data_IF_705452841925
#
_entry.id   IF_705452841925
#
_cell.length_a   1.000
_cell.length_b   1.000
_cell.length_c   1.000
_cell.angle_alpha   90.00
_cell.angle_beta   90.00
_cell.angle_gamma   90.00
#
_symmetry.space_group_name_H-M   'P 1'
#
loop_
_entity.id
_entity.type
_entity.pdbx_description
1 polymer ?
#
# COMPACT_ATOMS: atom_id res chain seq x y z
N UNK A 1 -22.04 -35.54 -7.90
CA UNK A 1 -21.64 -35.16 -6.58
C UNK A 1 -21.86 -36.29 -5.98
N UNK A 2 -22.93 -36.84 -5.52
CA UNK A 2 -23.04 -37.68 -4.27
C UNK A 2 -21.50 -39.19 -4.32
N UNK A 3 -21.86 -39.47 -5.72
CA UNK A 3 -20.96 -40.28 -5.37
C UNK A 3 -18.91 -39.88 -5.88
N UNK A 4 -18.67 -39.01 -5.87
CA UNK A 4 -17.26 -38.07 -5.19
C UNK A 4 -17.13 -38.41 -3.53
N UNK A 5 -19.16 -37.74 -3.25
CA UNK A 5 -18.88 -37.68 -1.61
C UNK A 5 -18.62 -39.04 -0.80
N UNK A 6 -19.45 -39.95 -1.72
CA UNK A 6 -19.15 -41.53 -1.22
C UNK A 6 -18.09 -41.91 -1.36
N UNK A 7 -17.04 -41.60 -2.44
CA UNK A 7 -15.58 -42.36 -2.73
C UNK A 7 -14.68 -41.25 -1.74
N UNK A 8 -15.08 -39.88 -1.43
CA UNK A 8 -14.47 -39.17 -0.34
C UNK A 8 -14.38 -39.98 0.76
N UNK A 9 -15.59 -40.24 1.59
CA UNK A 9 -16.00 -40.40 2.85
C UNK A 9 -15.35 -42.05 2.62
N UNK A 10 -15.14 -43.18 1.77
CA UNK A 10 -14.81 -44.69 1.96
C UNK A 10 -13.30 -44.36 2.15
N UNK A 11 -12.52 -43.01 1.88
CA UNK A 11 -10.95 -43.12 1.80
C UNK A 11 -10.75 -42.57 3.03
N UNK A 12 -12.18 -42.02 3.89
CA UNK A 12 -11.81 -41.33 5.32
C UNK A 12 -11.23 -40.24 4.77
N UNK A 13 -12.08 -39.78 4.24
CA UNK A 13 -11.78 -38.06 4.00
C UNK A 13 -13.09 -37.58 4.32
N UNK A 14 -13.65 -37.23 5.84
CA UNK A 14 -14.41 -36.28 6.29
C UNK A 14 -14.23 -35.05 6.19
N UNK A 15 -13.41 -34.52 5.48
CA UNK A 15 -13.38 -33.12 5.56
C UNK A 15 -14.47 -32.12 5.00
N UNK A 16 -15.71 -31.69 5.05
CA UNK A 16 -16.66 -30.78 4.84
C UNK A 16 -16.34 -29.20 4.51
N UNK A 17 -14.76 -28.76 4.31
CA UNK A 17 -14.77 -27.86 3.50
C UNK A 17 -14.20 -28.00 2.10
N UNK A 18 -14.94 -26.76 1.96
CA UNK A 18 -14.39 -26.91 0.09
C UNK A 18 -12.78 -26.46 0.01
N UNK A 19 -12.12 -27.54 -0.46
CA UNK A 19 -11.04 -27.62 -0.64
C UNK A 19 -10.78 -26.44 -2.14
N UNK A 20 -9.88 -25.22 -1.99
CA UNK A 20 -9.40 -24.31 -2.66
C UNK A 20 -9.47 -24.85 -3.67
N UNK A 21 -10.27 -24.22 -4.23
CA UNK A 21 -10.83 -24.51 -6.25
C UNK A 21 -9.60 -23.54 -6.18
N UNK A 22 -9.53 -24.62 -7.55
CA UNK A 22 -8.24 -23.78 -8.66
C UNK A 22 -9.07 -22.66 -9.12
N UNK A 23 -8.76 -21.74 -8.61
CA UNK A 23 -9.50 -20.63 -8.61
C UNK A 23 -8.55 -19.99 -10.21
N UNK A 24 -9.68 -18.82 -10.87
CA UNK A 24 -8.79 -18.67 -12.53
C UNK A 24 -7.57 -18.09 -12.13
N UNK A 25 -6.58 -18.53 -12.63
CA UNK A 25 -5.41 -18.64 -12.51
C UNK A 25 -5.15 -16.77 -13.38
N UNK A 26 -4.74 -16.05 -11.87
CA UNK A 26 -5.19 -14.35 -12.12
C UNK A 26 -4.51 -13.92 -12.77
N UNK A 27 -4.54 -13.77 -14.49
CA UNK A 27 -3.90 -12.95 -15.53
C UNK A 27 -3.22 -11.35 -15.06
N UNK A 28 -3.07 -11.73 -13.27
CA UNK A 28 -3.17 -10.47 -12.26
C UNK A 28 -1.74 -10.11 -12.13
N UNK A 29 -0.88 -11.59 -12.07
CA UNK A 29 0.56 -10.94 -11.33
C UNK A 29 1.32 -10.75 -12.17
N UNK A 30 1.89 -10.06 -13.75
CA UNK A 30 2.33 -9.49 -14.16
C UNK A 30 1.62 -7.56 -13.71
N UNK A 31 0.41 -7.69 -14.02
CA UNK A 31 -0.55 -6.23 -14.23
C UNK A 31 -0.27 -5.94 -12.54
N UNK A 32 -0.40 -6.34 -11.58
CA UNK A 32 -0.27 -6.10 -10.07
C UNK A 32 1.47 -5.69 -9.86
N UNK A 33 2.49 -6.38 -10.40
CA UNK A 33 3.79 -6.05 -10.66
C UNK A 33 3.90 -4.26 -10.94
N UNK A 34 3.70 -4.46 -12.49
CA UNK A 34 3.85 -2.98 -12.86
C UNK A 34 2.44 -1.81 -11.88
N UNK A 35 1.27 -2.80 -11.27
CA UNK A 35 0.79 -1.44 -10.71
C UNK A 35 1.45 -1.23 -9.42
N UNK A 36 2.35 -1.98 -8.88
CA UNK A 36 2.54 -1.45 -7.68
C UNK A 36 3.96 -0.52 -7.66
N UNK A 37 4.80 -0.62 -9.01
CA UNK A 37 5.81 0.03 -9.47
C UNK A 37 5.33 1.37 -9.59
N UNK A 38 4.05 1.59 -10.58
CA UNK A 38 4.00 2.81 -10.23
C UNK A 38 2.95 3.44 -9.33
N UNK A 39 2.64 3.12 -8.29
CA UNK A 39 2.14 3.61 -6.96
C UNK A 39 3.52 4.08 -5.97
N UNK A 40 4.54 3.41 -6.20
CA UNK A 40 5.91 3.48 -5.69
C UNK A 40 6.74 4.76 -6.19
N UNK A 41 6.52 4.83 -7.29
CA UNK A 41 7.40 5.90 -7.77
C UNK A 41 6.39 7.51 -7.78
N UNK A 42 4.62 6.97 -8.03
CA UNK A 42 3.80 8.06 -7.24
C UNK A 42 2.82 7.62 -6.73
N UNK A 43 2.90 7.94 -5.28
CA UNK A 43 1.11 7.94 -4.58
C UNK A 43 -0.01 8.67 -5.10
N UNK A 44 0.24 9.71 -5.83
CA UNK A 44 -0.60 10.68 -6.06
C UNK A 44 -1.62 10.58 -7.33
N UNK A 45 -1.33 8.79 -7.97
CA UNK A 45 -2.13 9.08 -9.37
C UNK A 45 -3.58 7.98 -8.65
N UNK A 46 -4.74 9.00 -9.02
CA UNK A 46 -6.17 8.42 -9.60
C UNK A 46 -6.35 7.62 -9.58
N UNK A 47 -7.06 6.44 -8.95
CA UNK A 47 -7.71 4.92 -10.04
C UNK A 47 -7.80 4.98 -11.65
N UNK A 48 -8.43 6.25 -11.88
CA UNK A 48 -8.91 6.55 -13.00
C UNK A 48 -7.61 6.85 -14.10
N UNK A 49 -6.45 7.60 -13.60
CA UNK A 49 -5.41 7.37 -14.36
C UNK A 49 -4.32 6.12 -14.59
N UNK A 50 -4.60 5.30 -13.17
CA UNK A 50 -3.82 3.77 -13.05
C UNK A 50 -4.69 2.90 -14.24
N UNK A 51 -5.94 3.36 -14.30
CA UNK A 51 -7.24 2.29 -14.89
C UNK A 51 -6.41 2.84 -16.19
N UNK A 52 -6.09 4.08 -16.54
CA UNK A 52 -6.06 4.06 -18.22
C UNK A 52 -4.87 3.98 -18.75
N UNK A 53 -3.66 4.08 -18.00
CA UNK A 53 -2.53 3.97 -18.08
C UNK A 53 -1.88 1.92 -17.79
N UNK A 54 -3.07 1.62 -17.16
CA UNK A 54 -2.41 -0.14 -17.06
C UNK A 54 -3.66 -0.85 -17.96
N UNK A 55 -4.81 0.17 -18.88
CA UNK A 55 -5.56 -0.78 -19.40
C UNK A 55 -6.82 -1.64 -18.59
N UNK A 56 -6.64 -1.08 -17.72
CA UNK A 56 -7.61 -2.30 -16.79
C UNK A 56 -8.42 -1.38 -16.14
N UNK A 57 -9.54 -2.44 -15.69
CA UNK A 57 -11.01 -1.73 -15.38
C UNK A 57 -10.77 -1.17 -14.07
N UNK A 58 -11.29 0.07 -13.52
CA UNK A 58 -11.09 0.98 -11.86
C UNK A 58 -11.55 0.21 -11.12
N UNK A 59 -12.78 -1.05 -11.26
CA UNK A 59 -12.80 -2.23 -10.21
C UNK A 59 -11.81 -2.73 -9.91
N UNK A 60 -10.64 -3.07 -11.20
CA UNK A 60 -9.63 -4.09 -10.65
C UNK A 60 -8.32 -3.30 -10.09
N UNK A 61 -8.60 -1.99 -9.85
CA UNK A 61 -7.21 -1.21 -9.38
C UNK A 61 -7.81 -0.76 -7.92
N UNK A 62 -9.03 -0.90 -8.10
CA UNK A 62 -9.72 -0.68 -6.52
C UNK A 62 -9.67 -1.96 -5.82
N UNK A 63 -10.33 -3.09 -5.97
CA UNK A 63 -9.84 -4.23 -5.46
C UNK A 63 -8.78 -4.59 -5.16
N UNK A 64 -7.62 -4.41 -6.30
CA UNK A 64 -6.17 -4.23 -5.42
C UNK A 64 -5.43 -3.79 -4.28
N UNK A 65 -6.55 -2.00 -4.29
CA UNK A 65 -5.98 -1.39 -3.44
C UNK A 65 -6.30 -2.21 -1.84
N UNK A 66 -7.48 -2.30 -1.64
CA UNK A 66 -8.29 -2.52 -1.01
C UNK A 66 -7.69 -4.21 -0.35
N UNK A 67 -7.17 -4.42 -0.90
CA UNK A 67 -6.21 -6.51 -0.74
C UNK A 67 -5.18 -5.92 -0.16
N UNK A 68 -4.37 -4.61 -0.86
CA UNK A 68 -2.64 -4.23 0.14
C UNK A 68 -3.03 -3.44 1.34
N UNK A 69 -4.83 -3.24 1.42
CA UNK A 69 -5.14 -2.02 2.76
C UNK A 69 -4.55 -0.96 2.25
N UNK A 70 -4.16 -0.08 0.89
CA UNK A 70 -4.51 1.46 1.00
C UNK A 70 -5.54 2.13 0.96
N UNK A 71 -5.37 3.20 1.98
CA UNK A 71 -6.38 4.10 1.84
C UNK A 71 -6.19 5.63 1.24
N UNK A 72 -7.64 6.23 0.63
CA UNK A 72 -6.91 7.77 0.15
C UNK A 72 -6.86 8.49 1.36
N UNK A 73 -5.79 9.28 0.99
CA UNK A 73 -5.30 10.28 2.12
C UNK A 73 -5.61 11.76 1.48
N UNK A 74 -5.70 12.61 1.63
CA UNK A 74 -5.34 14.25 1.39
C UNK A 74 -3.73 14.74 1.64
N UNK A 75 -3.33 15.07 0.83
CA UNK A 75 -2.17 16.06 0.84
C UNK A 75 -2.29 16.85 2.09
N UNK A 76 -1.17 16.83 2.95
CA UNK A 76 -0.79 18.34 4.24
C UNK A 76 -0.66 19.98 3.47
N UNK A 77 -0.94 20.51 3.76
CA UNK A 77 -0.85 21.77 3.64
C UNK A 77 0.44 22.24 4.37
N UNK A 78 1.15 22.33 3.33
CA UNK A 78 2.69 22.92 4.14
C UNK A 78 2.08 25.28 4.04
N UNK A 79 2.52 25.10 4.24
CA UNK A 79 2.21 26.99 4.91
C UNK A 79 3.17 28.07 3.48
N UNK A 80 4.20 27.14 3.21
CA UNK A 80 4.90 28.11 2.59
C UNK A 80 5.68 27.06 1.96
N UNK A 81 6.66 27.11 0.36
CA UNK A 81 7.42 26.54 -0.14
C UNK A 81 9.33 27.17 0.11
N UNK A 82 9.27 26.65 0.67
CA UNK A 82 10.59 26.29 1.39
C UNK A 82 11.91 27.00 0.09
N UNK A 83 12.50 27.51 -0.16
CA UNK A 83 13.97 27.69 -0.80
C UNK A 83 14.90 26.52 -0.33
N UNK A 84 16.21 26.24 -0.87
CA UNK A 84 17.46 25.49 -0.72
C UNK A 84 17.81 26.27 0.58
N UNK A 85 18.00 27.40 0.42
CA UNK A 85 19.12 28.80 1.37
C UNK A 85 17.32 28.35 2.49
N UNK A 86 16.96 28.42 2.53
CA UNK A 86 15.50 28.59 3.56
C UNK A 86 15.75 27.17 4.54
N UNK A 87 15.31 25.99 3.55
CA UNK A 87 15.94 24.53 4.25
C UNK A 87 17.09 24.35 4.64
N UNK A 88 18.28 24.41 4.33
CA UNK A 88 19.54 24.88 5.27
C UNK A 88 19.61 25.96 6.12
N UNK A 89 19.18 27.05 6.30
CA UNK A 89 18.84 27.64 7.87
C UNK A 89 18.40 26.66 8.46
N UNK A 90 16.73 26.65 8.33
CA UNK A 90 16.14 25.66 9.48
C UNK A 90 17.00 24.66 10.15
N UNK A 91 17.80 23.80 8.63
CA UNK A 91 18.40 22.51 9.45
C UNK A 91 19.47 22.64 10.43
N UNK A 92 19.88 23.45 10.39
CA UNK A 92 21.32 24.77 10.84
C UNK A 92 21.15 24.79 12.77
N UNK A 93 19.98 25.28 12.64
CA UNK A 93 19.37 26.37 13.57
C UNK A 93 18.55 25.06 14.22
N UNK A 94 17.90 24.63 13.94
CA UNK A 94 17.60 23.08 14.62
C UNK A 94 18.26 22.19 15.15
N UNK A 95 19.42 21.64 14.80
CA UNK A 95 20.71 21.16 15.00
C UNK A 95 21.62 21.92 16.33
N UNK A 96 21.76 23.23 15.95
CA UNK A 96 21.82 23.84 17.15
C UNK A 96 21.44 24.44 18.75
N UNK A 97 19.91 24.47 18.22
CA UNK A 97 18.85 24.36 19.32
C UNK A 97 18.91 23.01 20.14
N UNK A 98 18.99 21.86 19.36
CA UNK A 98 19.60 20.47 19.66
C UNK A 98 20.05 20.20 20.49
N UNK A 99 21.67 20.47 20.24
CA UNK A 99 22.84 20.75 21.34
C UNK A 99 23.11 21.41 22.13
N UNK A 100 22.27 22.51 22.00
CA UNK A 100 22.17 23.04 23.35
C UNK A 100 21.42 22.82 23.98
N UNK A 101 20.43 22.08 23.89
CA UNK A 101 19.49 21.63 24.73
C UNK A 101 19.92 20.50 25.53
N UNK A 102 20.79 19.83 24.74
CA UNK A 102 21.37 18.38 25.21
C UNK A 102 22.22 19.18 26.85
N UNK A 103 23.28 19.97 26.50
CA UNK A 103 24.11 20.53 26.91
C UNK A 103 23.49 21.46 28.17
N UNK A 104 22.19 22.09 28.15
CA UNK A 104 21.51 22.72 28.76
C UNK A 104 20.12 22.66 28.61
N UNK A 105 19.12 21.94 29.20
CA UNK A 105 17.79 21.86 28.30
C UNK A 105 16.93 22.98 29.38
N UNK A 106 16.43 23.69 28.18
CA UNK A 106 15.54 24.59 28.91
C UNK A 106 14.61 24.05 29.81
N UNK A 107 13.89 22.88 29.89
CA UNK A 107 13.28 22.25 30.54
C UNK A 107 13.91 21.47 31.50
N UNK A 108 14.11 21.84 32.61
CA UNK A 108 14.71 20.75 33.61
C UNK A 108 13.81 19.57 33.61
N UNK A 109 14.23 18.30 33.32
CA UNK A 109 13.85 17.10 33.89
C UNK A 109 13.51 16.67 35.47
#
# INVERSE_FOLDING_TARGET
LKELWFARFKAGDFNLEDQECPSRLSTIDEDQIKMNELIENNSRYTTRKLAEMLNMSKSTIHEHFVKLGYINHFDVWVPHDLTEKNLMDRISICDSLHKRNEETPFLKQ
#
